data_IF_760407795964
#
_entry.id   IF_760407795964
#
_cell.length_a   1.000
_cell.length_b   1.000
_cell.length_c   1.000
_cell.angle_alpha   90.00
_cell.angle_beta   90.00
_cell.angle_gamma   90.00
#
_symmetry.space_group_name_H-M   'P 1'
#
loop_
_entity.id
_entity.type
_entity.pdbx_description
1 polymer ?
#
# COMPACT_ATOMS: atom_id res chain seq x y z
N UNK A 1 -6.38 24.23 -4.81
CA UNK A 1 -5.87 23.61 -5.73
C UNK A 1 -4.41 23.47 -5.37
N UNK A 2 -3.78 24.89 -5.95
CA UNK A 2 -2.11 24.99 -6.00
C UNK A 2 -1.67 24.22 -4.20
N UNK A 3 -2.15 24.63 -3.02
CA UNK A 3 -1.37 23.88 -1.58
C UNK A 3 -1.54 21.61 -1.80
N UNK A 4 -2.54 21.69 -2.45
CA UNK A 4 -2.74 19.80 -2.34
C UNK A 4 -1.30 19.65 -3.43
N UNK A 5 -1.25 19.96 -4.62
CA UNK A 5 -0.15 19.76 -5.44
C UNK A 5 1.28 20.02 -4.80
N UNK A 6 1.31 21.13 -3.84
CA UNK A 6 2.37 21.58 -3.33
C UNK A 6 2.65 20.51 -1.95
N UNK A 7 1.74 19.97 -1.72
CA UNK A 7 1.73 18.70 -0.18
C UNK A 7 2.06 17.60 -1.30
N UNK A 8 1.50 17.47 -2.52
CA UNK A 8 1.51 15.84 -2.92
C UNK A 8 3.18 16.16 -3.31
N UNK A 9 3.69 16.58 -4.32
CA UNK A 9 5.10 17.24 -4.82
C UNK A 9 5.92 16.78 -3.28
N UNK A 10 5.90 17.37 -1.90
CA UNK A 10 6.27 17.32 -0.78
C UNK A 10 6.79 15.69 -0.72
N UNK A 11 5.66 15.01 -0.72
CA UNK A 11 5.28 13.37 -0.19
C UNK A 11 6.09 12.88 -1.04
N UNK A 12 5.99 12.92 -2.82
CA UNK A 12 6.81 12.09 -3.67
C UNK A 12 8.15 12.77 -3.90
N UNK A 13 8.47 13.60 -3.03
CA UNK A 13 9.87 13.88 -3.16
C UNK A 13 10.79 13.25 -1.93
N UNK A 14 10.14 13.40 -0.70
CA UNK A 14 10.23 12.28 0.80
C UNK A 14 10.01 11.13 0.15
N UNK A 15 9.49 10.25 -0.34
CA UNK A 15 9.96 9.09 -0.91
C UNK A 15 10.90 8.48 -1.83
N UNK A 16 11.08 9.70 -2.78
CA UNK A 16 12.37 9.44 -3.54
C UNK A 16 13.82 9.75 -3.08
N UNK A 17 13.73 10.73 -2.29
CA UNK A 17 14.77 10.73 -1.12
C UNK A 17 15.18 8.83 -0.10
N UNK A 18 13.94 9.24 0.24
CA UNK A 18 14.05 7.71 0.62
C UNK A 18 14.27 6.45 -0.45
N UNK A 19 13.84 6.36 -1.50
CA UNK A 19 14.15 5.54 -2.56
C UNK A 19 16.14 5.47 -2.83
N UNK A 20 16.29 6.68 -2.86
CA UNK A 20 17.84 7.11 -3.35
C UNK A 20 18.74 6.35 -2.16
N UNK A 21 18.46 6.62 -0.82
CA UNK A 21 18.86 6.14 0.00
C UNK A 21 19.14 5.02 0.62
N UNK A 22 18.03 4.13 0.22
CA UNK A 22 18.07 2.96 1.03
C UNK A 22 17.88 1.51 -0.16
N UNK A 23 17.79 2.21 -1.40
CA UNK A 23 17.09 1.15 -2.83
C UNK A 23 16.06 0.83 -2.81
N UNK A 24 15.50 0.11 -3.37
CA UNK A 24 13.87 -0.44 -3.95
C UNK A 24 14.45 -1.52 -3.03
N UNK A 25 15.12 -2.29 -2.34
CA UNK A 25 15.08 -3.34 -1.55
C UNK A 25 15.03 -2.54 -0.03
N UNK A 26 13.93 -2.25 0.95
CA UNK A 26 13.51 -2.13 1.74
C UNK A 26 13.93 -3.03 2.80
N UNK A 27 14.15 -2.23 4.17
CA UNK A 27 15.36 -3.11 5.22
C UNK A 27 14.82 -4.06 5.76
N UNK A 28 14.57 -4.93 5.67
CA UNK A 28 14.03 -6.11 6.17
C UNK A 28 14.94 -6.50 7.62
N UNK A 29 14.34 -6.19 8.44
CA UNK A 29 14.78 -6.66 10.13
C UNK A 29 14.01 -7.88 10.98
N UNK A 30 12.65 -7.67 10.46
CA UNK A 30 11.75 -8.92 11.02
C UNK A 30 10.83 -9.55 9.82
N UNK A 31 10.88 -10.94 9.69
CA UNK A 31 9.78 -11.63 8.78
C UNK A 31 8.64 -12.02 9.53
N UNK A 32 8.50 -11.98 10.95
CA UNK A 32 7.45 -12.84 10.80
C UNK A 32 5.78 -12.11 11.20
N UNK A 33 6.38 -10.85 11.89
CA UNK A 33 4.66 -10.16 11.74
C UNK A 33 4.89 -8.61 11.46
N UNK A 34 3.89 -8.74 10.70
CA UNK A 34 3.18 -7.20 10.11
C UNK A 34 3.13 -6.76 11.40
N UNK A 35 3.26 -5.48 11.92
CA UNK A 35 2.85 -4.06 12.66
C UNK A 35 1.27 -4.07 12.34
N UNK A 36 0.57 -3.68 13.75
CA UNK A 36 -0.33 -3.33 13.48
C UNK A 36 -0.96 -2.02 12.28
N UNK A 37 -0.18 -1.15 12.32
CA UNK A 37 -0.35 0.08 11.65
C UNK A 37 0.18 -0.28 10.29
N UNK A 38 0.97 -1.11 9.98
CA UNK A 38 1.23 -1.63 8.62
C UNK A 38 -0.05 -2.64 8.17
N UNK A 39 -0.80 -3.59 8.75
CA UNK A 39 -1.78 -4.10 8.31
C UNK A 39 -2.97 -2.97 7.91
N UNK A 40 -3.15 -2.08 9.18
CA UNK A 40 -4.30 -1.35 9.03
C UNK A 40 -4.22 -0.49 7.96
N UNK A 41 -2.57 0.40 7.67
CA UNK A 41 -2.58 1.16 6.32
C UNK A 41 -3.03 0.28 4.85
N UNK A 42 -2.40 -1.67 4.55
CA UNK A 42 -2.85 -2.54 3.58
C UNK A 42 -3.89 -2.28 3.46
N UNK A 43 -5.04 -2.73 4.27
CA UNK A 43 -6.22 -2.82 4.64
C UNK A 43 -6.80 -1.18 4.02
N UNK A 44 -6.71 -0.48 4.45
CA UNK A 44 -7.18 0.73 4.02
C UNK A 44 -6.77 1.29 2.33
N UNK A 45 -5.68 0.66 1.89
CA UNK A 45 -5.31 0.82 0.46
C UNK A 45 -6.38 -0.21 -0.13
N UNK A 46 -6.41 -1.28 0.23
CA UNK A 46 -7.02 -2.51 -0.40
C UNK A 46 -8.53 -2.21 -0.59
N UNK A 47 -9.49 -1.58 0.31
CA UNK A 47 -10.15 -1.21 0.34
C UNK A 47 -10.57 0.24 -0.80
N UNK A 48 -10.08 0.92 -1.54
CA UNK A 48 -9.78 2.14 -2.78
C UNK A 48 -9.37 0.92 -3.89
N UNK A 49 -8.89 0.04 -3.91
CA UNK A 49 -7.81 -1.21 -4.64
C UNK A 49 -7.18 -2.36 -4.17
N UNK A 50 -8.05 -3.59 -4.69
CA UNK A 50 -7.34 -4.52 -4.69
C UNK A 50 -6.16 -5.12 -5.60
N UNK A 51 -5.80 -3.72 -6.58
CA UNK A 51 -4.81 -4.36 -7.78
C UNK A 51 -4.23 -3.18 -7.73
N UNK A 52 -3.23 -2.53 -6.82
CA UNK A 52 -2.65 -1.15 -7.15
C UNK A 52 -1.33 -1.43 -8.27
N UNK A 53 -1.11 -0.01 -8.61
CA UNK A 53 -0.18 -0.11 -9.55
C UNK A 53 1.28 -0.72 -9.03
N UNK A 54 2.33 -0.64 -10.10
CA UNK A 54 3.80 -1.41 -9.51
C UNK A 54 4.20 0.10 -8.51
N UNK A 55 3.95 1.36 -9.24
CA UNK A 55 4.41 2.59 -8.40
C UNK A 55 4.20 2.60 -6.90
N UNK A 56 2.45 2.83 -6.72
CA UNK A 56 1.85 2.59 -5.83
C UNK A 56 2.52 1.26 -4.80
N UNK A 57 2.98 0.12 -4.82
CA UNK A 57 3.56 -0.40 -4.16
C UNK A 57 4.74 -0.65 -3.73
N UNK A 58 5.23 0.23 -4.57
CA UNK A 58 6.38 0.45 -3.98
C UNK A 58 7.02 1.67 -3.44
N UNK A 59 5.78 2.90 -3.51
CA UNK A 59 5.30 3.84 -2.63
C UNK A 59 4.97 3.05 -1.29
N UNK A 60 4.19 2.29 -1.04
CA UNK A 60 4.11 1.46 0.17
C UNK A 60 5.18 0.69 0.75
N UNK A 61 5.61 -0.10 -0.34
CA UNK A 61 7.17 -0.31 0.43
C UNK A 61 8.00 0.40 1.31
N UNK A 62 8.19 1.88 1.05
CA UNK A 62 8.88 3.04 1.21
C UNK A 62 8.40 3.36 2.36
N UNK A 63 7.31 3.41 2.77
CA UNK A 63 6.53 4.50 3.09
C UNK A 63 6.12 3.26 4.73
N UNK A 64 5.64 1.82 4.86
CA UNK A 64 5.77 0.97 5.91
C UNK A 64 6.98 0.28 5.84
N UNK A 65 8.00 0.39 5.48
CA UNK A 65 9.25 0.27 5.35
C UNK A 65 9.41 -1.72 5.35
N UNK A 66 8.61 -2.13 4.26
CA UNK A 66 8.51 -3.41 3.79
C UNK A 66 8.91 -3.68 2.53
N UNK A 67 9.71 -5.09 2.04
CA UNK A 67 10.23 -5.72 0.71
C UNK A 67 8.69 -5.04 -0.16
N UNK A 68 9.25 -5.27 -1.21
CA UNK A 68 7.94 -5.01 -2.04
C UNK A 68 7.35 -6.58 -2.92
N UNK A 69 8.26 -7.54 -2.15
CA UNK A 69 7.68 -8.96 -2.43
C UNK A 69 6.93 -9.07 -1.32
N UNK A 70 6.95 -8.61 0.07
CA UNK A 70 5.79 -8.95 0.95
C UNK A 70 4.57 -7.78 0.41
N UNK A 71 4.85 -6.53 0.36
CA UNK A 71 3.73 -5.97 -0.54
C UNK A 71 2.75 -6.91 -1.70
N UNK A 72 3.35 -7.54 -2.37
CA UNK A 72 3.05 -8.12 -3.57
C UNK A 72 2.02 -9.57 -2.98
N UNK A 73 3.01 -9.76 -2.47
CA UNK A 73 2.16 -11.27 -1.48
C UNK A 73 1.02 -11.10 -0.76
N UNK A 74 0.82 -10.14 -0.02
CA UNK A 74 0.05 -9.22 0.73
C UNK A 74 -1.45 -9.33 0.18
N UNK A 75 -1.16 -8.58 -0.93
CA UNK A 75 -2.42 -8.48 -1.67
C UNK A 75 -2.82 -9.34 -2.44
N UNK A 76 -2.00 -10.05 -2.65
CA UNK A 76 -2.43 -11.79 -3.49
C UNK A 76 -3.18 -13.00 -2.69
N UNK A 77 -2.25 -12.54 -1.01
CA UNK A 77 -3.26 -13.47 0.12
C UNK A 77 -4.50 -12.83 0.49
N UNK A 78 -5.00 -10.84 0.41
CA UNK A 78 -5.62 -10.40 0.54
C UNK A 78 -7.00 -10.80 -0.80
N UNK A 79 -6.71 -11.13 -1.60
CA UNK A 79 -7.72 -11.44 -2.72
C UNK A 79 -7.80 -12.29 -2.97
N UNK A 80 -7.26 -13.73 -2.16
CA UNK A 80 -7.58 -14.88 -2.52
C UNK A 80 -8.29 -15.23 -1.27
N UNK A 81 -8.43 -14.47 0.28
CA UNK A 81 -9.39 -14.50 1.34
C UNK A 81 -10.60 -13.75 0.71
N UNK A 82 -10.62 -12.90 -0.09
CA UNK A 82 -11.74 -12.12 -0.45
C UNK A 82 -12.33 -13.01 -1.57
N UNK A 83 -11.92 -13.62 -2.32
CA UNK A 83 -12.02 -14.38 -3.26
C UNK A 83 -13.32 -15.48 -3.24
N UNK A 84 -12.30 -16.54 -1.98
CA UNK A 84 -13.12 -17.50 -1.35
C UNK A 84 -14.69 -16.64 -0.56
N UNK A 85 -14.65 -15.58 -0.21
CA UNK A 85 -15.51 -15.13 0.39
C UNK A 85 -17.23 -14.99 -0.37
N UNK A 86 -16.16 -14.09 -1.76
CA UNK A 86 -16.76 -14.47 -2.92
C UNK A 86 -17.64 -15.44 -3.96
N UNK A 87 -16.57 -16.00 -3.96
CA UNK A 87 -16.74 -17.54 -3.92
C UNK A 87 -18.03 -18.60 -3.43
N UNK A 88 -18.60 -17.93 -2.62
CA UNK A 88 -19.66 -18.42 -1.87
C UNK A 88 -20.85 -17.37 -2.63
N UNK A 89 -20.68 -16.57 -3.25
CA UNK A 89 -21.62 -15.48 -3.90
C UNK A 89 -21.43 -15.15 -5.31
N UNK A 90 -20.92 -15.87 -6.10
CA UNK A 90 -20.95 -16.26 -7.87
C UNK A 90 -19.78 -15.67 -8.44
N UNK A 91 -19.59 -16.15 -9.67
CA UNK A 91 -18.31 -16.00 -10.57
C UNK A 91 -18.49 -14.66 -11.61
N UNK A 92 -18.03 -13.38 -11.07
CA UNK A 92 -18.00 -12.50 -12.52
C UNK A 92 -16.67 -11.82 -12.64
N UNK A 93 -16.16 -12.17 -13.82
CA UNK A 93 -14.80 -11.99 -14.65
C UNK A 93 -15.21 -10.56 -15.02
N UNK A 94 -13.96 -9.60 -14.74
CA UNK A 94 -14.47 -8.40 -14.32
C UNK A 94 -12.65 -8.61 -15.05
N UNK A 95 -12.52 -7.93 -15.88
CA UNK A 95 -10.89 -7.27 -16.69
C UNK A 95 -10.20 -6.98 -15.63
N UNK A 96 -9.20 -7.03 -14.67
CA UNK A 96 -8.13 -6.34 -13.70
C UNK A 96 -7.54 -5.18 -14.10
N UNK A 97 -7.87 -4.02 -13.69
CA UNK A 97 -7.42 -2.95 -13.94
C UNK A 97 -6.14 -2.26 -12.86
N UNK A 98 -5.08 -1.96 -13.07
CA UNK A 98 -4.10 -1.82 -12.03
C UNK A 98 -4.16 -0.43 -11.93
N UNK A 99 -4.46 0.13 -10.13
CA UNK A 99 -4.89 1.21 -10.27
C UNK A 99 -3.68 1.97 -9.70
N UNK A 100 -2.77 3.18 -9.96
CA UNK A 100 -2.34 4.24 -9.64
C UNK A 100 -2.88 5.06 -8.38
N UNK A 101 -2.40 5.05 -6.80
CA UNK A 101 -2.62 5.93 -6.05
C UNK A 101 -2.03 7.36 -5.94
N UNK A 102 -1.98 8.27 -5.66
CA UNK A 102 -1.56 9.38 -5.40
C UNK A 102 -1.03 9.14 -4.22
N UNK A 103 0.88 10.18 -3.62
CA UNK A 103 1.13 9.47 -2.69
C UNK A 103 0.64 10.40 -1.37
N UNK A 104 0.43 11.22 -2.03
CA UNK A 104 -0.55 12.04 -0.68
C UNK A 104 -1.85 11.35 -0.09
N UNK A 105 -2.54 10.60 -0.99
CA UNK A 105 -3.61 9.76 -0.73
C UNK A 105 -3.04 8.63 -0.09
N UNK A 106 -1.86 7.95 -0.05
CA UNK A 106 -0.98 7.33 0.51
C UNK A 106 -0.88 7.43 2.13
N UNK A 107 0.12 8.57 2.11
CA UNK A 107 0.37 9.47 3.22
C UNK A 107 -0.65 9.36 4.36
N UNK A 108 -2.04 10.48 3.79
CA UNK A 108 -3.05 10.36 4.81
C UNK A 108 -3.28 8.95 5.28
N UNK A 109 -3.35 7.79 4.31
CA UNK A 109 -4.33 6.32 4.72
C UNK A 109 -3.10 6.38 6.21
N UNK A 110 -2.03 6.26 5.75
CA UNK A 110 -0.98 6.16 6.85
C UNK A 110 -0.56 6.56 7.88
N UNK A 111 -1.10 8.14 7.89
CA UNK A 111 -1.71 8.53 9.21
C UNK A 111 -2.46 8.24 9.91
N UNK A 112 -3.64 8.06 9.28
CA UNK A 112 -4.88 7.56 10.16
C UNK A 112 -4.71 6.13 10.51
N UNK A 113 -4.17 5.31 9.96
CA UNK A 113 -4.02 4.16 10.74
C UNK A 113 -2.76 4.17 11.77
N UNK A 114 -2.27 5.25 12.05
CA UNK A 114 -1.48 5.45 13.35
C UNK A 114 -1.96 5.75 14.32
N UNK A 115 -2.76 6.96 14.08
CA UNK A 115 -3.90 7.77 15.15
C UNK A 115 -4.66 6.52 15.76
N UNK A 116 -5.27 5.74 15.27
CA UNK A 116 -6.00 4.90 15.96
C UNK A 116 -5.77 3.99 17.05
N UNK A 117 -6.20 4.13 18.17
CA UNK A 117 -6.31 3.17 19.33
C UNK A 117 -5.62 2.11 19.57
N UNK A 118 -4.90 0.88 20.43
CA UNK A 118 -4.78 -0.21 20.26
C UNK A 118 -6.06 -0.93 20.74
#
# INVERSE_FOLDING_TARGET
MKNIIRKEKKVQAALGLCLLKNGTEGLSINRNKKSKIQCRTLKEVFKLTAYPSSQTKIDLSIMLNLKLKTINVWFQNERQSEKIAVLDEERHSKRIVKVELNPLILYKLYCKAKVVPD
#
